data_IF_821790996908
#
_entry.id   IF_821790996908
#
_cell.length_a   1.000
_cell.length_b   1.000
_cell.length_c   1.000
_cell.angle_alpha   90.00
_cell.angle_beta   90.00
_cell.angle_gamma   90.00
#
_symmetry.space_group_name_H-M   'P 1'
#
loop_
_entity.id
_entity.type
_entity.pdbx_description
1 polymer ?
#
# COMPACT_ATOMS: atom_id res chain seq x y z
N UNK A 1 -5.77 19.60 -41.61
CA UNK A 1 -6.53 18.46 -41.09
C UNK A 1 -5.69 18.01 -40.54
N UNK A 2 -5.25 18.07 -38.96
CA UNK A 2 -4.10 17.28 -38.14
C UNK A 2 -5.61 16.44 -37.44
N UNK A 3 -5.27 15.27 -37.27
CA UNK A 3 -5.93 14.43 -37.13
C UNK A 3 -5.19 14.27 -35.23
N UNK A 4 -5.72 14.75 -34.50
CA UNK A 4 -5.34 14.79 -33.08
C UNK A 4 -4.78 13.71 -32.55
N UNK A 5 -3.91 13.17 -32.38
CA UNK A 5 -3.60 11.42 -32.16
C UNK A 5 -4.90 11.30 -30.70
N UNK A 6 -5.63 10.59 -30.50
CA UNK A 6 -6.32 10.30 -29.11
C UNK A 6 -5.01 9.63 -28.46
N UNK A 7 -4.77 10.56 -27.22
CA UNK A 7 -3.72 9.70 -26.23
C UNK A 7 -4.13 8.54 -25.58
N UNK A 8 -4.35 7.48 -25.92
CA UNK A 8 -4.75 6.51 -24.65
C UNK A 8 -4.39 7.23 -23.62
N UNK A 9 -5.18 7.40 -22.56
CA UNK A 9 -4.92 7.56 -21.39
C UNK A 9 -5.46 6.49 -20.12
N UNK A 10 -4.11 5.88 -20.08
CA UNK A 10 -3.44 4.41 -19.35
C UNK A 10 -3.79 4.51 -17.65
N UNK A 11 -4.52 3.56 -17.47
CA UNK A 11 -4.23 3.52 -15.81
C UNK A 11 -2.83 3.44 -14.99
N UNK A 12 -2.73 3.96 -13.96
CA UNK A 12 -1.52 3.41 -13.70
C UNK A 12 -0.99 2.38 -13.00
N UNK A 13 -2.57 1.31 -13.13
CA UNK A 13 -1.88 -0.15 -12.74
C UNK A 13 -1.54 -0.50 -13.87
N UNK A 14 -1.59 -0.28 -14.99
CA UNK A 14 -1.19 -0.67 -16.68
C UNK A 14 0.12 -0.42 -16.43
N UNK A 15 0.71 0.57 -16.00
CA UNK A 15 1.76 0.94 -16.41
C UNK A 15 3.10 -0.34 -15.57
N UNK A 16 2.02 -1.15 -14.63
CA UNK A 16 3.29 -2.25 -13.95
C UNK A 16 3.59 -3.52 -14.27
N UNK A 17 4.32 -4.08 -14.56
CA UNK A 17 4.19 -5.59 -14.91
C UNK A 17 3.73 -6.35 -14.15
N UNK A 18 2.36 -5.91 -13.34
CA UNK A 18 1.45 -6.44 -12.37
C UNK A 18 -0.08 -5.95 -12.13
N UNK A 19 -0.46 -6.02 -13.52
CA UNK A 19 -1.89 -5.01 -13.75
C UNK A 19 -2.52 -5.59 -12.61
N UNK A 20 -3.04 -7.14 -12.35
CA UNK A 20 -4.22 -7.36 -12.16
C UNK A 20 -3.43 -7.01 -10.50
N UNK A 21 -2.58 -7.13 -9.92
CA UNK A 21 -2.52 -7.27 -8.31
C UNK A 21 -2.98 -5.44 -7.27
N UNK A 22 -2.87 -4.27 -8.83
CA UNK A 22 -2.95 -3.03 -8.25
C UNK A 22 -4.38 -2.27 -8.82
N UNK A 23 -4.73 -3.20 -10.07
CA UNK A 23 -6.33 -2.63 -10.48
C UNK A 23 -7.66 -2.23 -9.50
N UNK A 24 -7.40 -2.72 -8.27
CA UNK A 24 -8.64 -2.13 -7.28
C UNK A 24 -7.82 -1.87 -5.97
N UNK A 25 -6.68 -1.35 -6.11
CA UNK A 25 -6.04 -0.25 -5.53
C UNK A 25 -6.62 0.90 -5.44
N UNK A 26 -6.33 2.32 -4.82
CA UNK A 26 -6.41 3.32 -4.93
C UNK A 26 -5.71 4.07 -5.81
N UNK A 27 -4.82 4.20 -5.38
CA UNK A 27 -3.34 4.29 -6.52
C UNK A 27 -3.73 3.63 -8.04
N UNK A 28 -3.76 2.54 -8.07
CA UNK A 28 -3.79 2.09 -9.53
C UNK A 28 -5.45 2.17 -10.38
N UNK A 29 -6.42 2.91 -10.05
CA UNK A 29 -7.28 3.83 -10.71
C UNK A 29 -7.16 5.03 -10.62
N UNK A 30 -6.03 5.67 -10.60
CA UNK A 30 -5.51 6.96 -11.57
C UNK A 30 -4.83 6.66 -12.55
N UNK A 31 -5.23 7.81 -13.45
CA UNK A 31 -5.29 7.92 -15.26
C UNK A 31 -4.43 8.88 -15.33
N UNK A 32 -3.35 8.61 -16.61
CA UNK A 32 -2.47 9.80 -16.97
C UNK A 32 -1.11 9.42 -16.58
N UNK A 33 -0.38 10.42 -16.45
CA UNK A 33 1.33 10.24 -15.62
C UNK A 33 1.52 9.83 -14.84
N UNK A 34 2.33 9.29 -14.56
CA UNK A 34 2.70 8.72 -12.80
C UNK A 34 4.51 8.71 -12.78
N UNK A 35 4.80 8.96 -11.95
CA UNK A 35 6.04 9.11 -11.39
C UNK A 35 6.41 7.74 -11.71
N UNK A 36 7.56 7.45 -13.11
CA UNK A 36 8.57 6.29 -13.36
C UNK A 36 9.09 5.25 -12.30
N UNK A 37 9.66 6.05 -11.14
CA UNK A 37 10.43 5.58 -10.04
C UNK A 37 9.34 4.86 -8.93
N UNK A 38 7.61 5.67 -9.41
CA UNK A 38 6.77 4.58 -7.70
C UNK A 38 6.83 3.93 -8.81
N UNK A 39 6.16 3.80 -10.41
CA UNK A 39 6.25 2.29 -11.04
C UNK A 39 7.33 1.54 -10.86
N UNK A 40 8.52 1.64 -10.94
CA UNK A 40 9.53 0.68 -10.22
C UNK A 40 9.52 0.41 -9.12
N UNK A 41 9.38 1.03 -8.46
CA UNK A 41 8.89 0.77 -6.76
C UNK A 41 8.08 -0.17 -6.36
N UNK A 42 6.89 -0.07 -7.15
CA UNK A 42 5.78 -1.17 -6.95
C UNK A 42 5.86 -2.60 -7.79
N UNK A 43 6.89 -2.45 -8.95
CA UNK A 43 7.52 -3.86 -9.08
C UNK A 43 8.29 -4.15 -8.41
N UNK A 44 9.02 -3.72 -8.01
CA UNK A 44 10.26 -3.97 -6.35
C UNK A 44 9.56 -4.52 -5.51
N UNK A 45 8.32 -4.05 -5.03
CA UNK A 45 7.48 -4.11 -3.73
C UNK A 45 6.74 -5.67 -4.60
N UNK A 46 6.05 -5.75 -5.47
CA UNK A 46 5.22 -7.33 -5.92
C UNK A 46 6.55 -8.11 -5.49
N UNK A 47 7.96 -7.54 -6.58
CA UNK A 47 8.64 -8.98 -6.81
C UNK A 47 9.12 -9.04 -5.13
N UNK A 48 9.64 -8.38 -4.41
CA UNK A 48 10.66 -8.47 -3.34
C UNK A 48 9.47 -9.21 -2.06
N UNK A 49 8.23 -8.78 -2.00
CA UNK A 49 7.72 -9.62 -0.94
C UNK A 49 6.78 -10.78 -1.22
N UNK A 50 6.93 -11.41 -3.06
CA UNK A 50 6.37 -12.25 -3.29
C UNK A 50 4.80 -12.04 -3.40
N UNK A 51 3.98 -10.75 -3.76
CA UNK A 51 2.28 -10.53 -3.60
C UNK A 51 1.87 -11.60 -4.93
N UNK A 52 0.82 -11.92 -4.40
CA UNK A 52 0.20 -12.41 -5.20
C UNK A 52 -1.39 -11.85 -5.11
N UNK A 53 -1.88 -11.29 -4.55
CA UNK A 53 -3.25 -10.72 -4.36
C UNK A 53 -3.60 -9.14 -3.50
N UNK A 54 -3.88 -8.07 -3.81
CA UNK A 54 -4.71 -7.43 -2.70
C UNK A 54 -5.79 -8.41 -1.53
N UNK A 55 -5.62 -8.29 -0.60
CA UNK A 55 -6.18 -9.05 0.28
C UNK A 55 -6.41 -8.18 1.57
N UNK A 56 -7.54 -7.10 2.16
CA UNK A 56 -7.86 -7.05 3.17
C UNK A 56 -8.26 -7.98 4.37
N UNK A 57 -8.23 -8.63 4.83
CA UNK A 57 -8.83 -9.72 6.11
C UNK A 57 -9.32 -8.52 6.85
N UNK A 58 -10.35 -9.14 7.42
CA UNK A 58 -11.46 -8.35 8.52
C UNK A 58 -10.73 -8.02 9.67
N UNK A 59 -10.10 -9.02 10.43
CA UNK A 59 -9.46 -8.66 11.36
C UNK A 59 -8.61 -7.49 11.75
N UNK A 60 -7.53 -8.04 10.54
CA UNK A 60 -6.38 -6.67 10.23
C UNK A 60 -6.81 -5.05 9.83
N UNK A 61 -8.08 -5.20 9.37
CA UNK A 61 -8.92 -4.03 9.06
C UNK A 61 -9.14 -3.75 10.51
N UNK A 62 -9.54 -4.34 11.41
CA UNK A 62 -9.98 -3.82 12.52
C UNK A 62 -8.73 -3.02 13.34
N UNK A 63 -7.51 -4.49 13.60
CA UNK A 63 -6.65 -3.24 13.99
C UNK A 63 -6.03 -2.18 13.65
N UNK A 64 -5.98 -1.71 12.07
CA UNK A 64 -5.52 -0.67 11.52
C UNK A 64 -6.53 0.09 11.49
N UNK A 65 -7.95 -0.40 11.82
CA UNK A 65 -9.46 0.77 11.96
C UNK A 65 -9.08 1.51 13.28
N UNK A 66 -8.51 0.63 14.45
CA UNK A 66 -8.28 1.04 15.63
C UNK A 66 -7.58 2.28 15.78
N UNK A 67 -6.60 2.13 14.97
CA UNK A 67 -5.36 3.04 15.17
C UNK A 67 -5.80 4.30 14.40
N UNK A 68 -6.61 4.34 13.15
CA UNK A 68 -7.13 4.93 12.16
C UNK A 68 -8.20 5.92 12.48
N UNK A 69 -9.21 5.67 13.52
CA UNK A 69 -10.18 5.85 14.26
C UNK A 69 -9.73 6.96 15.49
N UNK A 70 -8.99 6.73 15.94
CA UNK A 70 -7.71 6.74 17.05
C UNK A 70 -7.49 9.10 17.11
N UNK A 71 -6.56 9.17 17.61
CA UNK A 71 -5.72 10.38 17.30
C UNK A 71 -4.59 10.24 16.16
N UNK A 72 -4.44 9.30 15.75
CA UNK A 72 -3.34 8.62 15.08
C UNK A 72 -3.70 8.32 13.62
N UNK A 73 -5.11 9.23 13.04
CA UNK A 73 -5.59 9.01 11.64
C UNK A 73 -4.86 9.71 10.71
N UNK A 74 -3.93 10.87 10.98
CA UNK A 74 -2.82 11.45 10.05
C UNK A 74 -1.91 10.24 9.73
N UNK A 75 -1.71 9.89 10.63
CA UNK A 75 -0.25 8.62 10.54
C UNK A 75 -1.23 7.53 9.22
N UNK A 76 -2.20 7.18 9.31
CA UNK A 76 -2.28 5.77 9.16
C UNK A 76 -2.94 6.35 7.95
N UNK A 77 -2.81 6.87 6.80
CA UNK A 77 -3.84 6.69 5.25
C UNK A 77 -3.06 5.91 4.06
N UNK A 78 -4.09 5.95 3.29
CA UNK A 78 -4.09 5.25 1.96
C UNK A 78 -3.10 3.79 2.49
N UNK A 79 -3.58 3.23 3.16
CA UNK A 79 -3.87 2.14 3.48
C UNK A 79 -4.05 0.69 2.19
N UNK A 80 -3.00 0.17 1.85
CA UNK A 80 -3.28 -1.07 1.53
C UNK A 80 -3.00 -2.97 1.79
N UNK A 81 -3.45 -3.49 1.74
CA UNK A 81 -2.70 -4.73 2.26
C UNK A 81 -2.73 -6.14 0.82
N UNK A 82 -1.66 -6.59 1.39
CA UNK A 82 -1.45 -7.10 0.10
C UNK A 82 -1.35 -8.86 0.94
N UNK A 83 -1.20 -10.28 0.45
CA UNK A 83 -1.01 -11.12 0.26
C UNK A 83 0.26 -11.96 -0.51
N UNK A 84 1.12 -12.79 -0.02
CA UNK A 84 2.23 -13.38 -0.39
C UNK A 84 1.78 -14.50 -0.30
N UNK A 85 0.93 -15.50 0.03
CA UNK A 85 0.55 -17.04 0.27
C UNK A 85 0.91 -17.79 1.68
N UNK A 86 2.04 -16.16 2.59
CA UNK A 86 2.65 -16.59 3.94
C UNK A 86 1.80 -15.96 5.06
N UNK A 87 2.23 -14.27 4.43
CA UNK A 87 1.93 -13.27 5.46
C UNK A 87 1.01 -12.32 4.86
N UNK A 88 0.42 -11.36 5.72
CA UNK A 88 0.45 -9.98 4.97
C UNK A 88 1.46 -9.06 5.21
N UNK A 89 1.14 -8.28 3.99
CA UNK A 89 1.90 -7.21 3.98
C UNK A 89 1.17 -6.17 3.70
N UNK A 90 0.82 -4.53 4.96
CA UNK A 90 0.16 -3.60 5.17
C UNK A 90 1.25 -2.74 4.60
N UNK A 91 0.40 -1.66 3.61
CA UNK A 91 1.33 -0.57 3.67
C UNK A 91 0.27 0.65 3.87
N UNK A 92 1.15 1.73 4.28
CA UNK A 92 0.45 3.12 4.24
C UNK A 92 1.49 4.21 3.96
N UNK A 93 0.82 5.39 3.74
CA UNK A 93 1.57 6.39 2.54
C UNK A 93 0.92 7.47 3.26
N UNK A 94 1.03 7.90 4.40
CA UNK A 94 0.37 9.52 4.78
C UNK A 94 1.08 10.66 3.95
N UNK A 95 0.44 11.77 3.70
CA UNK A 95 0.93 12.70 2.84
C UNK A 95 0.32 13.73 3.97
N UNK A 96 2.01 13.99 4.80
CA UNK A 96 2.15 14.95 5.56
C UNK A 96 3.89 14.59 6.40
N UNK A 97 3.98 15.86 6.27
CA UNK A 97 5.38 15.85 7.30
C UNK A 97 5.29 15.82 8.45
N UNK A 98 4.95 15.23 9.23
CA UNK A 98 4.44 15.12 10.90
C UNK A 98 6.32 14.66 11.72
N UNK A 99 6.51 15.40 12.20
CA UNK A 99 7.77 15.51 13.27
C UNK A 99 8.04 14.02 13.20
N UNK A 100 7.05 13.83 13.98
CA UNK A 100 6.74 12.18 15.02
C UNK A 100 6.70 11.10 13.84
N UNK A 101 6.22 11.27 12.80
CA UNK A 101 5.97 10.12 11.77
C UNK A 101 7.03 8.73 12.04
N UNK A 102 8.03 9.00 11.78
CA UNK A 102 9.29 8.04 11.19
C UNK A 102 8.87 7.37 12.74
N UNK A 103 8.79 7.91 14.09
CA UNK A 103 8.88 7.46 15.21
C UNK A 103 7.31 6.25 15.53
N UNK A 104 6.66 7.05 15.71
CA UNK A 104 5.13 6.60 15.42
C UNK A 104 5.00 5.28 14.84
N UNK A 105 5.51 5.02 13.48
CA UNK A 105 5.25 3.96 12.51
C UNK A 105 6.42 2.84 13.02
N UNK A 106 7.84 3.55 13.39
CA UNK A 106 8.68 2.41 14.15
C UNK A 106 7.74 2.20 15.32
N UNK A 107 7.25 2.72 16.35
CA UNK A 107 6.72 1.70 17.23
C UNK A 107 5.68 1.03 17.72
N UNK A 108 4.69 1.64 16.49
CA UNK A 108 3.72 0.19 15.83
C UNK A 108 4.41 -0.54 14.89
N UNK A 109 5.84 -1.21 14.81
CA UNK A 109 6.14 -2.10 14.10
C UNK A 109 5.74 -2.02 12.70
N UNK A 110 6.57 -0.52 11.59
CA UNK A 110 6.20 -0.49 10.72
C UNK A 110 7.77 -0.01 10.38
N UNK A 111 8.17 -0.77 8.96
CA UNK A 111 9.56 -0.14 8.62
C UNK A 111 9.33 1.04 7.31
N UNK A 112 10.00 1.97 7.45
CA UNK A 112 10.29 3.13 6.51
C UNK A 112 10.51 1.90 4.58
N UNK A 113 10.27 2.32 3.78
CA UNK A 113 10.24 2.03 2.36
C UNK A 113 10.21 2.77 0.99
N UNK A 114 10.58 2.64 0.33
CA UNK A 114 10.54 2.63 -0.65
C UNK A 114 8.99 3.70 -0.88
N UNK A 115 8.94 4.73 -1.82
CA UNK A 115 8.03 5.65 -2.19
C UNK A 115 6.81 4.77 -3.13
N UNK A 116 5.82 4.45 -2.64
CA UNK A 116 4.64 3.68 -3.71
C UNK A 116 3.61 4.60 -3.78
N UNK A 117 3.32 5.97 -3.55
CA UNK A 117 2.39 6.62 -3.96
C UNK A 117 2.50 8.00 -4.70
N UNK A 118 3.73 8.58 -4.41
CA UNK A 118 4.22 9.77 -5.11
C UNK A 118 5.38 10.20 -4.13
N UNK A 119 6.09 10.75 -5.10
CA UNK A 119 7.77 11.53 -4.65
C UNK A 119 7.43 12.36 -3.13
N UNK A 120 6.60 12.60 -2.83
CA UNK A 120 6.76 13.98 -1.43
C UNK A 120 5.48 12.66 -0.31
N UNK A 121 5.47 11.70 -0.40
CA UNK A 121 4.17 10.30 0.44
C UNK A 121 5.46 9.25 0.94
N UNK A 122 5.72 9.61 1.96
CA UNK A 122 6.86 8.32 2.85
C UNK A 122 5.96 7.12 2.81
N UNK A 123 6.54 6.02 2.17
CA UNK A 123 5.54 4.93 2.51
C UNK A 123 6.09 3.86 3.68
N UNK A 124 5.32 3.52 4.68
CA UNK A 124 6.17 2.25 5.70
C UNK A 124 4.94 0.84 5.14
N UNK A 125 6.16 0.17 5.47
CA UNK A 125 5.59 -1.05 5.41
C UNK A 125 5.59 -1.90 6.42
N UNK A 126 4.75 -2.90 7.05
CA UNK A 126 4.66 -3.99 8.09
C UNK A 126 3.98 -5.42 7.29
N UNK A 127 4.84 -6.35 7.60
CA UNK A 127 4.48 -7.85 7.71
C UNK A 127 3.89 -8.17 8.52
N UNK A 128 2.88 -8.66 8.47
CA UNK A 128 1.90 -9.44 9.54
C UNK A 128 1.62 -10.85 9.34
N UNK A 129 1.99 -11.68 10.30
CA UNK A 129 1.75 -13.39 9.77
C UNK A 129 0.43 -13.83 9.84
N UNK A 130 0.08 -14.19 9.01
CA UNK A 130 -1.43 -14.82 8.75
C UNK A 130 -1.37 -15.64 10.05
N UNK A 131 -2.22 -15.38 11.31
CA UNK A 131 -2.54 -16.55 12.16
C UNK A 131 -3.35 -17.14 11.71
N UNK A 132 -3.08 -18.91 12.12
CA UNK A 132 -3.73 -19.88 12.07
C UNK A 132 -5.38 -19.71 12.86
N UNK A 133 -6.20 -20.21 12.00
CA UNK A 133 -7.80 -19.48 12.99
C UNK A 133 -8.11 -20.34 14.14
N UNK A 134 -6.90 -21.21 14.40
CA UNK A 134 -7.12 -22.15 16.08
C UNK A 134 -6.03 -21.31 17.25
N UNK A 135 -6.01 -20.32 17.66
CA UNK A 135 -5.88 -19.57 18.73
C UNK A 135 -6.91 -19.05 19.67
N UNK A 136 -7.32 -20.27 20.51
CA UNK A 136 -8.35 -19.70 21.67
C UNK A 136 -7.50 -18.97 22.19
N UNK A 137 -7.98 -17.65 22.34
CA UNK A 137 -8.10 -16.70 23.38
C UNK A 137 -8.14 -17.49 24.91
N UNK A 138 -7.28 -17.94 25.57
CA UNK A 138 -7.73 -18.34 27.10
C UNK A 138 -7.57 -16.76 27.93
N UNK A 139 -8.95 -16.30 27.30
CA UNK A 139 -9.33 -15.26 28.71
C UNK A 139 -8.54 -15.47 30.01
#
# INVERSE_FOLDING_TARGET
MFLSSIEIIMKYCELTKYPKIYANTYWGRFDGKCDEEVISNRNEFTEEFGIKKQDMPKKLNMSIFVLRNGIYWNYIDHTECYFNGKSYVVITSPYGTYEDEDVFMRATGFSKYKKLYSQDANTYIKVVQKTPYNMSIGL
#
